data_IF_829778594186
#
_entry.id   IF_829778594186
#
_cell.length_a   1.000
_cell.length_b   1.000
_cell.length_c   1.000
_cell.angle_alpha   90.00
_cell.angle_beta   90.00
_cell.angle_gamma   90.00
#
_symmetry.space_group_name_H-M   'P 1'
#
loop_
_entity.id
_entity.type
_entity.pdbx_description
1 polymer ?
#
# COMPACT_ATOMS: atom_id res chain seq x y z
N UNK A 1 9.51 -9.42 5.20
CA UNK A 1 8.88 -7.95 4.89
C UNK A 1 8.26 -7.41 5.20
N UNK A 2 8.18 -6.17 6.02
CA UNK A 2 6.78 -5.66 6.75
C UNK A 2 6.04 -4.55 5.52
N UNK A 3 4.96 -4.22 5.92
CA UNK A 3 3.82 -3.32 5.17
C UNK A 3 4.80 -2.18 4.73
N UNK A 4 5.49 -1.58 6.09
CA UNK A 4 6.42 -0.19 5.72
C UNK A 4 7.20 -0.86 5.11
N UNK A 5 8.28 -1.67 5.37
CA UNK A 5 9.50 -1.95 4.06
C UNK A 5 9.08 -1.95 2.55
N UNK A 6 7.66 -2.28 2.49
CA UNK A 6 7.01 -2.49 1.08
C UNK A 6 6.72 -1.36 0.49
N UNK A 7 6.34 -0.44 1.27
CA UNK A 7 5.92 0.97 0.93
C UNK A 7 6.77 1.58 0.92
N UNK A 8 8.29 1.49 1.39
CA UNK A 8 9.63 2.56 1.01
C UNK A 8 9.83 1.84 -0.12
N UNK A 9 10.14 0.75 -0.20
CA UNK A 9 10.44 0.13 -1.44
C UNK A 9 9.69 0.83 -2.94
N UNK A 10 8.79 0.07 -2.63
CA UNK A 10 7.94 1.09 -4.20
C UNK A 10 8.02 2.55 -3.90
N UNK A 11 8.26 3.40 -3.22
CA UNK A 11 8.88 4.46 -3.18
C UNK A 11 9.47 4.73 -4.21
N UNK A 12 10.75 4.23 -3.96
CA UNK A 12 12.17 3.76 -4.21
C UNK A 12 11.81 3.66 -6.21
N UNK A 13 10.97 2.59 -5.99
CA UNK A 13 10.72 1.82 -7.80
C UNK A 13 10.23 3.16 -8.22
N UNK A 14 8.99 4.02 -7.66
CA UNK A 14 8.58 5.16 -8.48
C UNK A 14 9.07 6.78 -7.87
N UNK A 15 10.80 6.37 -7.96
CA UNK A 15 10.90 7.58 -7.64
C UNK A 15 10.69 9.01 -7.30
N UNK A 16 9.52 8.38 -5.92
CA UNK A 16 9.14 9.96 -5.19
C UNK A 16 9.79 9.35 -3.53
N UNK A 17 9.79 10.69 -2.74
CA UNK A 17 9.93 10.18 -1.17
C UNK A 17 8.61 9.82 -0.69
N UNK A 18 8.75 9.49 0.35
CA UNK A 18 7.78 8.76 1.49
C UNK A 18 6.99 9.90 1.83
N UNK A 19 7.10 11.46 2.02
CA UNK A 19 6.77 12.30 2.12
C UNK A 19 5.89 12.82 0.95
N UNK A 20 5.80 12.68 -0.32
CA UNK A 20 5.53 12.52 -1.21
C UNK A 20 4.21 11.89 -1.40
N UNK A 21 4.08 11.18 -1.38
CA UNK A 21 3.53 9.55 -1.24
C UNK A 21 2.45 10.12 -0.38
N UNK A 22 2.66 10.45 1.03
CA UNK A 22 1.93 10.98 2.09
C UNK A 22 1.34 12.43 1.32
N UNK A 23 1.30 13.14 0.69
CA UNK A 23 0.73 14.27 0.44
C UNK A 23 0.03 13.61 -0.87
N UNK A 24 -0.02 12.74 -1.88
CA UNK A 24 -0.79 12.78 -2.67
C UNK A 24 -2.02 11.87 -1.99
N UNK A 25 -1.75 11.14 -1.01
CA UNK A 25 -3.00 10.37 -0.13
C UNK A 25 -3.57 11.16 0.66
N UNK A 26 -3.38 12.40 0.65
CA UNK A 26 -3.54 13.43 1.95
C UNK A 26 -3.75 13.67 3.04
N UNK A 27 -2.16 12.53 3.35
CA UNK A 27 -1.50 13.12 4.78
C UNK A 27 -0.83 13.70 5.02
N UNK A 28 -0.29 14.01 5.85
CA UNK A 28 0.90 14.88 6.26
C UNK A 28 2.14 13.72 6.48
N UNK A 29 3.37 14.11 5.94
CA UNK A 29 4.05 13.34 6.02
C UNK A 29 5.03 12.98 7.70
N UNK A 30 4.24 13.64 8.69
CA UNK A 30 4.91 13.47 9.79
C UNK A 30 3.37 12.16 10.41
N UNK A 31 2.07 12.33 10.13
CA UNK A 31 1.27 11.21 10.17
C UNK A 31 1.53 10.24 9.78
N UNK A 32 1.99 10.09 8.30
CA UNK A 32 2.11 8.81 7.73
C UNK A 32 2.94 8.09 8.47
N UNK A 33 4.49 9.00 8.41
CA UNK A 33 5.52 8.34 9.13
C UNK A 33 5.59 7.64 10.37
N UNK A 34 4.51 8.33 11.46
CA UNK A 34 4.36 7.54 12.19
C UNK A 34 3.36 6.32 11.96
N UNK A 35 2.46 6.44 11.26
CA UNK A 35 1.64 4.75 10.47
C UNK A 35 3.21 3.86 10.57
N UNK A 36 3.77 4.00 9.51
CA UNK A 36 4.57 3.72 8.85
C UNK A 36 5.79 2.70 10.19
N UNK A 37 6.31 3.99 11.13
CA UNK A 37 6.53 3.28 12.26
C UNK A 37 5.91 2.58 13.46
N UNK A 38 4.69 2.31 13.22
CA UNK A 38 4.19 1.14 14.40
C UNK A 38 3.05 0.70 13.58
N UNK A 39 3.50 0.51 12.06
CA UNK A 39 3.18 -0.98 11.01
C UNK A 39 1.57 -0.75 11.57
N UNK A 40 1.29 0.31 11.51
CA UNK A 40 -0.44 0.79 11.07
C UNK A 40 -1.02 1.16 10.37
N UNK A 41 -0.68 1.16 8.60
CA UNK A 41 -1.09 1.43 7.94
C UNK A 41 -2.03 0.47 7.28
N UNK A 42 -3.78 0.86 7.13
CA UNK A 42 -4.35 -0.15 6.57
C UNK A 42 -4.20 -0.70 5.58
N UNK A 43 -5.44 -1.81 5.28
CA UNK A 43 -5.49 -2.13 3.64
C UNK A 43 -6.05 -0.70 3.37
N UNK A 44 -7.25 -0.11 3.76
CA UNK A 44 -7.97 0.80 3.22
C UNK A 44 -6.99 2.13 2.55
N UNK A 45 -5.80 1.93 2.77
CA UNK A 45 -4.72 3.37 3.11
C UNK A 45 -3.80 2.64 1.43
N UNK A 46 -3.69 1.46 2.22
CA UNK A 46 -2.69 0.45 0.46
C UNK A 46 -3.75 0.55 -0.19
N UNK A 47 -5.11 0.62 -0.51
CA UNK A 47 -5.85 0.62 -1.76
C UNK A 47 -5.71 2.44 -2.09
N UNK A 48 -5.84 3.33 -1.49
CA UNK A 48 -5.35 4.53 -1.95
C UNK A 48 -4.02 4.94 -1.72
N UNK A 49 -3.06 4.17 -2.20
CA UNK A 49 -1.91 4.16 -2.44
C UNK A 49 -1.75 3.86 -3.68
N UNK A 50 -2.40 2.75 -3.71
CA UNK A 50 -2.02 2.23 -5.23
C UNK A 50 -3.06 2.82 -6.32
N UNK A 51 -3.88 3.41 -5.77
CA UNK A 51 -5.33 3.86 -7.13
C UNK A 51 -4.38 5.42 -6.99
N UNK A 52 -3.82 6.37 -6.27
CA UNK A 52 -3.30 7.73 -6.05
C UNK A 52 -1.71 7.32 -7.25
N UNK A 53 -1.14 6.05 -7.37
CA UNK A 53 -0.01 6.13 -8.43
C UNK A 53 -0.36 4.88 -9.87
N UNK A 54 -1.76 5.28 -9.70
CA UNK A 54 -1.92 4.21 -11.08
C UNK A 54 -1.23 2.95 -11.00
N UNK A 55 -1.28 1.63 -9.81
CA UNK A 55 -0.53 1.25 -9.92
C UNK A 55 -1.78 -0.13 -9.35
N UNK A 56 -1.04 -1.82 -9.29
CA UNK A 56 -2.31 -2.52 -8.72
C UNK A 56 -1.94 -2.94 -7.06
N UNK A 57 -2.81 -3.15 -6.14
CA UNK A 57 -2.44 -3.60 -5.39
C UNK A 57 -3.32 -4.79 -5.06
N UNK A 58 -2.97 -6.46 -4.55
CA UNK A 58 -3.80 -7.28 -4.35
C UNK A 58 -3.44 -8.12 -2.95
N UNK A 59 -4.05 -8.39 -2.16
CA UNK A 59 -3.89 -9.51 -1.15
C UNK A 59 -4.83 -10.56 -1.59
N UNK A 60 -4.09 -11.92 -1.05
CA UNK A 60 -4.59 -12.73 -1.80
C UNK A 60 -4.28 -13.87 -0.67
N UNK A 61 -5.53 -15.00 -0.61
CA UNK A 61 -4.93 -16.21 0.41
C UNK A 61 -4.64 -17.44 -0.40
N UNK A 62 -3.84 -17.64 -0.77
CA UNK A 62 -3.89 -19.31 -1.65
C UNK A 62 -4.01 -20.65 -0.82
N UNK A 63 -5.28 -21.42 -1.28
CA UNK A 63 -5.67 -22.56 -0.42
C UNK A 63 -4.48 -24.31 -1.16
N UNK A 64 -4.63 -24.77 -0.08
CA UNK A 64 -3.84 -25.81 -1.28
C UNK A 64 -4.38 -26.65 -1.79
N UNK A 65 -5.66 -26.29 -2.43
CA UNK A 65 -6.54 -26.78 -3.66
C UNK A 65 -5.78 -26.02 -4.77
N UNK A 66 -4.90 -24.55 -4.39
CA UNK A 66 -4.73 -23.81 -5.75
C UNK A 66 -5.65 -22.88 -6.24
N UNK A 67 -6.46 -22.90 -4.99
CA UNK A 67 -7.84 -21.91 -5.22
C UNK A 67 -7.43 -20.62 -4.23
N UNK A 68 -7.64 -19.33 -5.39
CA UNK A 68 -7.05 -17.77 -4.47
C UNK A 68 -8.35 -16.99 -4.05
N UNK A 69 -8.33 -16.53 -3.01
CA UNK A 69 -8.90 -15.61 -2.43
C UNK A 69 -8.90 -14.38 -2.53
N UNK A 70 -9.07 -13.41 -3.12
CA UNK A 70 -8.16 -12.19 -3.05
C UNK A 70 -9.13 -10.98 -3.32
N UNK A 71 -8.35 -9.73 -2.84
CA UNK A 71 -9.05 -8.86 -2.77
C UNK A 71 -8.58 -7.53 -3.21
N UNK A 72 -8.12 -6.19 -3.71
CA UNK A 72 -7.22 -5.18 -3.80
C UNK A 72 -8.43 -3.98 -4.74
N UNK A 73 -7.33 -3.08 -5.11
CA UNK A 73 -7.78 -1.70 -5.85
C UNK A 73 -8.70 -1.99 -7.00
N UNK A 74 -8.21 -2.67 -7.48
CA UNK A 74 -8.82 -3.08 -8.95
C UNK A 74 -9.81 -4.22 -8.81
N UNK A 75 -10.25 -4.44 -7.82
CA UNK A 75 -11.72 -6.00 -7.61
C UNK A 75 -12.72 -5.33 -8.04
N UNK A 76 -12.73 -5.84 -9.48
CA UNK A 76 -13.74 -5.98 -10.49
C UNK A 76 -15.29 -6.06 -10.01
N UNK A 77 -15.14 -6.74 -8.60
CA UNK A 77 -16.49 -6.86 -7.72
C UNK A 77 -17.31 -5.87 -8.16
#
# INVERSE_FOLDING_TARGET
MSTSDMIKQLCEHMNISVAELARRIGQTPQNFNKKLQRETVTLKELITIADALDITYEQVFILHSGAKIKTGNKDAS
#
